data_IF_589483858821
#
_entry.id   IF_589483858821
#
_cell.length_a   1.000
_cell.length_b   1.000
_cell.length_c   1.000
_cell.angle_alpha   90.00
_cell.angle_beta   90.00
_cell.angle_gamma   90.00
#
_symmetry.space_group_name_H-M   'P 1'
#
loop_
_entity.id
_entity.type
_entity.pdbx_description
1 polymer ?
#
# COMPACT_ATOMS: atom_id res chain seq x y z
N UNK A 1 -12.04 21.85 -6.63
CA UNK A 1 -11.11 20.80 -5.96
C UNK A 1 -10.29 21.83 -5.72
N UNK A 2 -9.78 21.77 -4.13
CA UNK A 2 -8.97 22.62 -3.34
C UNK A 2 -7.84 22.09 -4.37
N UNK A 3 -6.66 23.02 -4.42
CA UNK A 3 -5.10 23.02 -5.02
C UNK A 3 -4.06 22.38 -3.79
N UNK A 4 -4.75 23.28 -2.68
CA UNK A 4 -3.88 22.48 -1.27
C UNK A 4 -4.91 22.59 0.17
N UNK A 5 -4.39 21.36 0.66
CA UNK A 5 -5.64 21.51 1.81
C UNK A 5 -4.07 21.16 3.34
N UNK A 6 -3.99 21.85 4.23
CA UNK A 6 -3.04 21.63 5.07
C UNK A 6 -4.33 21.69 6.50
N UNK A 7 -4.65 20.43 7.20
CA UNK A 7 -5.32 20.05 7.98
C UNK A 7 -4.57 19.49 9.06
N UNK A 8 -4.83 20.07 10.26
CA UNK A 8 -4.25 19.63 11.78
C UNK A 8 -4.93 19.10 12.93
N UNK A 9 -5.84 18.23 13.42
CA UNK A 9 -6.43 17.85 14.32
C UNK A 9 -6.08 17.04 15.54
N UNK A 10 -6.30 17.55 17.10
CA UNK A 10 -6.10 16.85 17.78
C UNK A 10 -6.76 15.45 17.72
N UNK A 11 -7.87 15.61 17.86
CA UNK A 11 -9.02 14.34 17.82
C UNK A 11 -9.91 14.27 17.09
N UNK A 12 -10.39 15.14 16.06
CA UNK A 12 -11.10 15.41 14.57
C UNK A 12 -11.11 14.36 14.03
N UNK A 13 -11.68 13.80 12.87
CA UNK A 13 -11.43 12.64 12.20
C UNK A 13 -11.48 14.24 10.85
N UNK A 14 -10.86 13.97 9.42
CA UNK A 14 -10.31 15.03 8.53
C UNK A 14 -11.30 14.60 7.25
N UNK A 15 -12.42 14.65 6.72
CA UNK A 15 -12.94 14.07 5.42
C UNK A 15 -12.88 15.17 4.57
N UNK A 16 -12.09 14.69 3.22
CA UNK A 16 -11.69 15.90 2.18
C UNK A 16 -12.11 14.98 0.74
N UNK A 17 -12.86 15.51 -0.05
CA UNK A 17 -13.37 14.78 -0.88
C UNK A 17 -12.24 15.32 -2.23
N UNK A 18 -12.08 16.16 -2.77
CA UNK A 18 -10.92 16.66 -4.03
C UNK A 18 -9.47 17.37 -3.38
N UNK A 19 -8.45 16.78 -3.43
CA UNK A 19 -7.06 17.82 -2.91
C UNK A 19 -5.96 17.82 -4.08
N UNK A 20 -5.50 18.82 -4.64
CA UNK A 20 -3.98 18.75 -5.47
C UNK A 20 -3.12 18.20 -4.18
N UNK A 21 -2.71 19.26 -3.31
CA UNK A 21 -2.03 19.16 -2.84
C UNK A 21 -2.37 18.86 -0.74
N UNK A 22 -1.96 17.67 -0.04
CA UNK A 22 -2.62 17.06 0.83
C UNK A 22 -1.60 17.29 2.34
N UNK A 23 -1.90 18.13 3.28
CA UNK A 23 -0.63 17.81 4.36
C UNK A 23 -2.21 17.52 5.54
N UNK A 24 -2.16 16.52 5.90
CA UNK A 24 -3.22 15.95 6.69
C UNK A 24 -2.41 15.24 7.99
N UNK A 25 -2.58 15.79 9.70
CA UNK A 25 -2.37 15.48 10.48
C UNK A 25 -3.40 15.22 11.97
N UNK A 26 -3.16 14.03 12.22
CA UNK A 26 -4.58 14.40 13.68
C UNK A 26 -4.00 13.35 14.36
N UNK A 27 -3.75 13.54 16.03
CA UNK A 27 -3.62 12.21 16.92
C UNK A 27 -4.58 11.39 17.09
N UNK A 28 -5.94 11.46 16.59
CA UNK A 28 -6.82 10.20 16.87
C UNK A 28 -7.75 10.21 16.25
N UNK A 29 -8.18 10.87 15.18
CA UNK A 29 -8.83 10.83 14.18
C UNK A 29 -9.04 10.11 12.93
N UNK A 30 -9.70 9.77 12.18
CA UNK A 30 -9.13 9.16 11.12
C UNK A 30 -9.00 10.17 10.14
N UNK A 31 -8.35 9.54 8.76
CA UNK A 31 -8.27 10.32 7.87
C UNK A 31 -8.88 9.91 6.35
N UNK A 32 -9.37 10.44 6.06
CA UNK A 32 -10.42 9.66 4.62
C UNK A 32 -10.50 11.09 3.48
N UNK A 33 -9.80 10.73 2.16
CA UNK A 33 -9.59 11.55 1.45
C UNK A 33 -9.88 10.68 0.18
N UNK A 34 -11.49 11.27 -0.58
CA UNK A 34 -11.92 10.25 -1.78
C UNK A 34 -10.84 10.50 -3.32
N UNK A 35 -9.99 11.49 -3.84
CA UNK A 35 -8.57 11.88 -4.56
C UNK A 35 -8.25 13.00 -4.06
N UNK A 36 -7.05 12.66 -4.06
CA UNK A 36 -5.67 13.61 -3.75
C UNK A 36 -4.51 13.47 -4.87
N UNK A 37 -4.22 14.37 -5.11
CA UNK A 37 -3.09 14.34 -6.23
C UNK A 37 -1.76 13.80 -5.43
N UNK A 38 -1.28 14.52 -4.37
CA UNK A 38 -0.41 14.06 -4.07
C UNK A 38 -0.25 14.60 -2.57
N UNK A 39 0.22 13.98 -1.55
CA UNK A 39 0.36 14.51 -0.28
C UNK A 39 1.10 13.34 1.17
N UNK A 40 0.72 13.68 1.99
CA UNK A 40 1.10 13.32 3.08
C UNK A 40 -0.33 13.38 4.11
N UNK A 41 -0.56 11.94 4.63
CA UNK A 41 -1.54 11.80 5.69
C UNK A 41 -0.78 10.85 6.82
N UNK A 42 -0.91 11.67 7.86
CA UNK A 42 -0.53 11.19 9.29
C UNK A 42 -1.72 11.37 10.54
N UNK A 43 -1.92 9.96 11.11
CA UNK A 43 -2.32 9.90 12.33
C UNK A 43 -1.62 8.72 13.63
N UNK A 44 -1.72 9.30 14.61
CA UNK A 44 -1.19 8.52 15.62
C UNK A 44 -2.25 7.36 15.97
N UNK A 45 -3.52 7.21 15.75
CA UNK A 45 -5.00 5.58 16.63
C UNK A 45 -5.50 5.80 15.58
N UNK A 46 -5.96 6.54 14.54
CA UNK A 46 -6.73 6.83 13.68
C UNK A 46 -6.56 5.75 12.61
N UNK A 47 -7.72 5.80 10.97
CA UNK A 47 -7.53 4.90 10.16
C UNK A 47 -7.17 5.74 8.83
N UNK A 48 -6.72 5.74 8.14
CA UNK A 48 -6.21 6.70 7.02
C UNK A 48 -6.95 6.11 5.37
N UNK A 49 -8.03 6.53 4.71
CA UNK A 49 -8.37 5.91 3.67
C UNK A 49 -8.27 6.85 2.61
N UNK A 50 -7.58 6.67 1.41
CA UNK A 50 -7.53 7.14 0.57
C UNK A 50 -8.03 6.90 -0.68
N UNK A 51 -8.78 7.37 -1.69
CA UNK A 51 -9.69 6.50 -3.14
C UNK A 51 -9.03 6.63 -3.93
N UNK A 52 -8.38 7.27 -4.70
CA UNK A 52 -7.42 7.89 -5.73
C UNK A 52 -6.70 8.67 -5.74
N UNK A 53 -5.35 7.81 -6.07
CA UNK A 53 -3.91 9.30 -5.55
C UNK A 53 -3.78 9.19 -6.97
N UNK A 54 -3.44 10.40 -7.47
CA UNK A 54 -2.99 10.35 -8.87
C UNK A 54 -1.87 10.92 -9.19
N UNK A 55 -0.86 11.46 -8.33
CA UNK A 55 0.90 10.78 -8.17
C UNK A 55 1.41 10.34 -7.22
N UNK A 56 1.11 10.99 -6.05
CA UNK A 56 1.96 10.22 -4.39
C UNK A 56 1.56 10.20 -3.72
N UNK A 57 1.03 9.35 -2.56
CA UNK A 57 0.78 9.25 -1.35
C UNK A 57 2.25 8.99 -0.34
N UNK A 58 2.10 9.59 0.99
CA UNK A 58 2.69 9.27 2.25
C UNK A 58 1.97 9.12 3.27
N UNK A 59 1.62 8.11 3.72
CA UNK A 59 0.96 7.76 4.54
C UNK A 59 1.83 7.34 6.10
N UNK A 60 1.29 7.48 7.40
CA UNK A 60 1.98 7.34 8.66
C UNK A 60 0.95 6.75 9.45
N UNK A 61 0.46 5.82 9.70
CA UNK A 61 -0.11 5.51 11.29
C UNK A 61 0.55 4.82 12.79
N UNK A 62 -0.05 4.85 14.01
CA UNK A 62 0.59 4.24 14.71
C UNK A 62 0.06 2.96 14.87
N UNK A 63 -1.58 2.88 15.03
CA UNK A 63 -2.28 1.95 15.70
C UNK A 63 -3.18 1.71 14.75
N UNK A 64 -3.48 2.53 13.78
CA UNK A 64 -4.53 2.85 12.61
C UNK A 64 -4.48 1.87 11.41
N UNK A 65 -5.43 1.40 10.60
CA UNK A 65 -5.47 0.92 9.33
C UNK A 65 -5.22 1.97 8.56
N UNK A 66 -4.69 1.62 7.28
CA UNK A 66 -3.97 2.29 5.90
C UNK A 66 -5.29 1.70 4.86
N UNK A 67 -6.09 2.26 3.82
CA UNK A 67 -6.33 1.91 2.77
C UNK A 67 -6.80 2.49 1.50
N UNK A 68 -5.99 2.32 0.61
CA UNK A 68 -5.67 2.91 -0.58
C UNK A 68 -6.22 2.09 -1.65
N UNK A 69 -7.33 2.88 -2.26
CA UNK A 69 -8.21 2.27 -3.34
C UNK A 69 -7.59 2.18 -4.65
N UNK A 70 -6.81 3.01 -4.80
CA UNK A 70 -6.23 3.30 -6.31
C UNK A 70 -5.04 4.06 -6.34
N UNK A 71 -3.46 3.91 -6.58
CA UNK A 71 -2.39 4.82 -6.69
C UNK A 71 -1.51 4.05 -7.74
N UNK A 72 -0.66 5.00 -7.87
CA UNK A 72 0.25 5.07 -8.60
C UNK A 72 1.57 4.95 -7.51
N UNK A 73 1.80 5.76 -7.00
CA UNK A 73 3.35 6.19 -6.08
C UNK A 73 2.52 6.02 -4.55
N UNK A 74 2.80 4.75 -3.81
CA UNK A 74 2.72 4.86 -2.32
C UNK A 74 3.58 4.91 -1.21
N UNK A 75 3.84 5.27 -0.34
CA UNK A 75 4.71 4.60 0.86
C UNK A 75 3.82 5.08 1.77
N UNK A 76 3.74 3.68 2.50
CA UNK A 76 2.97 3.75 3.66
C UNK A 76 3.54 2.82 4.90
N UNK A 77 3.49 3.32 6.04
CA UNK A 77 4.02 3.17 7.17
C UNK A 77 3.30 3.09 8.60
N UNK A 78 2.80 1.87 8.65
CA UNK A 78 1.81 1.39 10.28
C UNK A 78 2.83 0.63 11.55
N UNK A 79 2.44 1.00 12.43
CA UNK A 79 2.96 0.37 13.71
C UNK A 79 2.08 -1.13 13.66
N UNK A 80 1.09 -1.05 14.23
CA UNK A 80 0.30 -2.39 14.60
C UNK A 80 -0.91 -2.54 13.39
N UNK A 81 -1.27 -1.20 12.76
CA UNK A 81 -2.65 -1.79 11.95
C UNK A 81 -2.67 -2.20 10.67
N UNK A 82 -3.37 -2.36 9.51
CA UNK A 82 -3.28 -3.36 8.39
C UNK A 82 -2.74 -2.33 7.02
N UNK A 83 -2.49 -2.47 6.12
CA UNK A 83 -2.11 -1.90 5.05
C UNK A 83 -2.39 -2.67 4.07
N UNK A 84 -3.58 -1.92 3.41
CA UNK A 84 -4.62 -2.80 2.32
C UNK A 84 -4.40 -1.27 1.14
N UNK A 85 -4.02 -2.42 -0.13
CA UNK A 85 -3.98 -1.58 -1.20
C UNK A 85 -4.94 -1.67 -2.33
N UNK A 86 -5.72 -1.65 -2.89
CA UNK A 86 -6.55 -2.21 -3.74
C UNK A 86 -6.29 -2.30 -5.38
N UNK A 87 -5.65 -1.44 -5.69
CA UNK A 87 -5.20 -1.53 -6.81
C UNK A 87 -3.78 -0.19 -7.28
N UNK A 88 -2.53 -1.31 -8.05
CA UNK A 88 -1.38 -0.78 -7.89
C UNK A 88 -1.10 -0.35 -9.48
N UNK A 89 -0.57 0.28 -9.77
CA UNK A 89 -0.14 1.28 -11.36
C UNK A 89 1.04 1.59 -11.33
N UNK A 90 2.13 1.44 -10.13
CA UNK A 90 3.34 2.05 -10.24
C UNK A 90 4.31 1.35 -8.73
N UNK A 91 4.67 2.74 -8.36
CA UNK A 91 6.04 2.10 -7.13
C UNK A 91 4.60 2.08 -5.97
N UNK A 92 4.96 1.30 -5.28
CA UNK A 92 4.72 1.12 -3.76
C UNK A 92 5.71 0.52 -3.01
N UNK A 93 5.69 1.17 -1.42
CA UNK A 93 6.51 1.05 -0.49
C UNK A 93 5.94 1.16 0.81
N UNK A 94 5.42 -0.57 1.28
CA UNK A 94 4.67 -0.71 2.20
C UNK A 94 5.41 -1.65 3.31
N UNK A 95 5.24 -0.85 4.94
CA UNK A 95 6.23 -1.63 6.01
C UNK A 95 4.92 -1.28 7.33
N UNK A 96 4.98 -2.39 7.73
CA UNK A 96 4.28 -2.41 9.29
C UNK A 96 5.36 -3.05 10.23
N UNK A 97 4.77 -2.97 11.21
CA UNK A 97 5.55 -3.86 12.20
C UNK A 97 4.88 -4.76 12.60
N UNK A 98 3.48 -4.86 12.83
CA UNK A 98 2.83 -6.39 13.50
C UNK A 98 1.60 -6.30 12.75
N UNK A 99 1.38 -5.52 11.70
CA UNK A 99 0.04 -5.64 11.15
C UNK A 99 0.28 -6.26 9.60
N UNK A 100 -0.76 -6.81 8.73
CA UNK A 100 -0.73 -7.51 7.82
C UNK A 100 -0.83 -6.39 6.57
N UNK A 101 0.40 -6.64 5.57
CA UNK A 101 0.39 -6.19 4.17
C UNK A 101 -0.30 -6.76 3.31
N UNK A 102 -1.81 -5.98 2.42
CA UNK A 102 -2.45 -6.84 1.39
C UNK A 102 -2.60 -5.74 0.18
N UNK A 103 -2.19 -6.21 -0.98
CA UNK A 103 -2.15 -5.55 -2.32
C UNK A 103 -2.86 -6.72 -2.94
N UNK A 104 -4.60 -6.34 -3.13
CA UNK A 104 -5.20 -6.97 -4.04
C UNK A 104 -4.98 -7.41 -5.56
N UNK A 105 -4.31 -5.96 -6.21
CA UNK A 105 -4.17 -6.38 -7.56
C UNK A 105 -2.47 -5.26 -8.06
N UNK A 106 -1.74 -6.25 -8.45
CA UNK A 106 -0.71 -5.14 -8.47
C UNK A 106 -0.63 -5.18 -10.19
N UNK A 107 -0.45 -4.54 -10.79
CA UNK A 107 -0.12 -4.25 -12.41
C UNK A 107 1.13 -4.09 -12.55
N UNK A 108 1.47 -3.28 -12.46
CA UNK A 108 2.96 -3.13 -12.66
C UNK A 108 4.11 -1.99 -11.35
N UNK A 109 4.85 -2.26 -12.26
CA UNK A 109 5.92 -1.20 -11.75
C UNK A 109 6.92 -2.09 -10.37
N UNK A 110 7.30 -1.73 -9.46
CA UNK A 110 7.90 -1.98 -8.30
C UNK A 110 7.43 -1.79 -6.74
N UNK A 111 6.89 -3.18 -6.18
CA UNK A 111 6.66 -2.98 -5.29
C UNK A 111 7.33 -3.61 -3.84
N UNK A 112 7.58 -2.77 -2.86
CA UNK A 112 8.70 -3.08 -1.41
C UNK A 112 7.64 -3.24 -0.24
N UNK A 113 7.50 -4.48 -0.06
CA UNK A 113 7.06 -4.74 1.28
C UNK A 113 7.72 -5.52 2.24
N UNK A 114 7.78 -4.90 3.44
CA UNK A 114 8.51 -5.23 4.85
C UNK A 114 7.53 -5.64 5.44
N UNK A 115 7.04 -6.92 6.20
CA UNK A 115 6.58 -6.60 8.15
C UNK A 115 7.20 -7.48 8.68
N UNK A 116 7.33 -7.05 9.66
CA UNK A 116 8.01 -7.77 10.98
C UNK A 116 7.49 -9.04 11.88
N UNK A 117 6.06 -9.20 12.18
CA UNK A 117 5.02 -10.11 12.44
C UNK A 117 3.91 -10.43 11.79
N UNK A 118 3.63 -9.64 11.12
CA UNK A 118 2.30 -10.02 9.90
C UNK A 118 2.78 -10.30 8.57
N UNK A 119 1.20 -11.04 8.38
CA UNK A 119 1.23 -11.80 6.92
C UNK A 119 1.78 -10.87 5.52
N UNK A 120 1.68 -11.46 4.72
CA UNK A 120 1.89 -10.59 3.12
C UNK A 120 1.17 -11.00 2.17
N UNK A 121 0.14 -10.51 1.80
CA UNK A 121 -0.43 -11.25 0.62
C UNK A 121 -0.41 -10.36 -0.58
N UNK A 122 0.02 -10.73 -1.76
CA UNK A 122 -0.31 -9.79 -2.87
C UNK A 122 -0.74 -10.47 -3.89
N UNK A 123 -1.95 -9.91 -4.83
CA UNK A 123 -2.41 -10.25 -5.74
C UNK A 123 -1.74 -9.48 -6.96
N UNK A 124 -1.28 -10.56 -8.36
CA UNK A 124 -0.50 -9.61 -9.68
C UNK A 124 -1.99 -9.67 -10.84
N UNK A 125 -1.80 -8.99 -11.20
CA UNK A 125 -2.91 -8.92 -12.84
C UNK A 125 -2.67 -9.65 -13.67
N UNK A 126 -3.50 -10.28 -14.44
CA UNK A 126 -3.36 -11.33 -15.18
C UNK A 126 -2.40 -10.15 -16.11
N UNK A 127 -1.89 -10.97 -17.02
CA UNK A 127 -1.10 -10.48 -18.01
C UNK A 127 0.19 -9.80 -17.69
N UNK A 128 0.35 -9.67 -16.16
CA UNK A 128 2.28 -9.14 -16.26
C UNK A 128 2.85 -9.83 -15.64
N UNK A 129 4.24 -9.84 -16.60
CA UNK A 129 5.08 -10.79 -15.77
C UNK A 129 5.96 -10.29 -14.55
N UNK A 130 5.85 -11.23 -13.82
CA UNK A 130 6.62 -10.83 -12.47
C UNK A 130 8.23 -11.30 -11.82
N UNK A 131 8.92 -10.74 -11.53
CA UNK A 131 10.04 -10.80 -10.76
C UNK A 131 10.03 -10.96 -9.20
N UNK A 132 10.02 -11.93 -8.82
CA UNK A 132 10.01 -12.31 -7.40
C UNK A 132 11.26 -11.88 -6.71
N UNK A 133 11.36 -11.38 -5.45
CA UNK A 133 12.65 -11.28 -4.73
C UNK A 133 11.81 -10.92 -2.89
N UNK A 134 11.55 -12.63 -2.42
CA UNK A 134 10.60 -12.50 -1.49
C UNK A 134 11.26 -13.54 -0.34
N UNK A 135 11.25 -13.36 1.36
CA UNK A 135 11.88 -14.11 1.66
C UNK A 135 11.15 -13.90 3.39
N UNK A 136 11.32 -15.05 3.79
CA UNK A 136 10.58 -14.75 5.71
C UNK A 136 11.60 -15.80 6.38
N UNK A 137 11.86 -15.33 7.22
CA UNK A 137 12.76 -16.03 8.33
C UNK A 137 12.15 -17.01 8.77
N UNK A 138 10.75 -16.78 9.11
CA UNK A 138 10.33 -18.37 10.19
C UNK A 138 8.40 -18.17 10.01
N UNK A 139 8.02 -18.12 8.46
CA UNK A 139 6.71 -18.44 8.06
C UNK A 139 6.66 -19.07 6.91
N UNK A 140 5.58 -19.29 6.32
CA UNK A 140 5.84 -20.13 4.98
C UNK A 140 5.82 -19.44 3.72
N UNK A 141 5.95 -19.45 2.82
CA UNK A 141 6.16 -18.53 1.45
C UNK A 141 5.56 -19.59 0.47
N UNK A 142 4.32 -19.19 0.08
CA UNK A 142 3.40 -19.48 -1.21
C UNK A 142 3.39 -18.80 -2.22
N UNK A 143 3.88 -18.88 -3.06
CA UNK A 143 3.38 -18.55 -4.46
C UNK A 143 2.65 -19.17 -5.76
N UNK A 144 1.90 -18.74 -5.96
CA UNK A 144 0.44 -19.87 -7.11
C UNK A 144 1.34 -18.88 -8.48
N UNK A 145 1.97 -18.19 -8.49
CA UNK A 145 2.74 -17.77 -9.62
C UNK A 145 3.39 -18.25 -10.54
N UNK A 146 2.99 -19.17 -11.78
CA UNK A 146 3.88 -20.14 -12.83
C UNK A 146 5.11 -19.66 -12.95
N UNK A 147 6.44 -19.63 -12.88
CA UNK A 147 7.84 -19.06 -13.33
C UNK A 147 7.44 -19.12 -15.26
N UNK A 148 6.74 -17.59 -15.54
CA UNK A 148 6.98 -17.73 -16.86
C UNK A 148 8.47 -16.81 -17.46
N UNK A 149 8.78 -17.62 -18.74
CA UNK A 149 10.08 -17.07 -18.80
C UNK A 149 10.27 -15.86 -19.12
N UNK A 150 11.00 -15.24 -20.20
CA UNK A 150 11.63 -13.79 -20.05
C UNK A 150 9.54 -13.15 -20.28
N UNK A 151 9.82 -11.78 -20.20
CA UNK A 151 8.76 -11.18 -20.25
C UNK A 151 8.57 -11.24 -22.00
N UNK A 152 7.26 -11.34 -22.65
CA UNK A 152 6.97 -10.71 -23.92
C UNK A 152 7.10 -9.26 -24.07
N UNK A 153 7.16 -8.93 -25.09
CA UNK A 153 7.20 -7.51 -26.02
C UNK A 153 5.80 -7.43 -25.34
N UNK A 154 5.37 -5.92 -24.64
CA UNK A 154 4.00 -5.55 -24.51
C UNK A 154 3.41 -5.98 -23.00
N UNK A 155 4.36 -6.90 -22.88
CA UNK A 155 3.38 -7.46 -20.84
C UNK A 155 3.69 -6.26 -20.18
N UNK A 156 3.11 -5.74 -19.09
CA UNK A 156 3.49 -5.34 -18.18
C UNK A 156 4.72 -5.69 -17.01
N UNK A 157 5.30 -5.21 -16.53
CA UNK A 157 6.37 -5.83 -15.73
C UNK A 157 5.61 -5.41 -14.52
N UNK A 158 6.51 -6.15 -13.78
CA UNK A 158 6.16 -5.88 -11.92
C UNK A 158 7.44 -6.54 -11.00
N UNK A 159 7.95 -5.90 -10.47
CA UNK A 159 9.25 -6.38 -9.58
C UNK A 159 8.08 -6.24 -8.07
N UNK A 160 8.71 -7.31 -7.53
CA UNK A 160 8.01 -7.54 -6.05
C UNK A 160 8.40 -7.95 -5.30
N UNK A 161 8.89 -7.15 -4.19
CA UNK A 161 10.35 -7.68 -2.95
C UNK A 161 9.32 -7.58 -1.82
N UNK A 162 9.14 -8.45 -1.25
CA UNK A 162 8.37 -8.68 -0.09
C UNK A 162 9.20 -9.63 1.15
N UNK A 163 9.14 -9.34 2.35
CA UNK A 163 10.11 -9.47 3.33
C UNK A 163 9.15 -9.81 4.62
N UNK A 164 9.60 -10.73 5.50
CA UNK A 164 8.78 -11.09 6.39
C UNK A 164 9.97 -11.62 7.36
N UNK A 165 9.37 -10.92 9.09
CA UNK A 165 10.45 -11.61 9.83
C UNK A 165 9.59 -13.23 10.35
N UNK A 166 8.43 -12.97 11.03
CA UNK A 166 7.73 -13.95 11.41
C UNK A 166 6.33 -13.91 10.64
N UNK A 167 5.89 -13.94 9.72
CA UNK A 167 4.55 -13.98 8.83
C UNK A 167 4.95 -14.87 7.48
N UNK A 168 3.69 -15.32 6.88
CA UNK A 168 3.67 -15.78 6.32
C UNK A 168 3.56 -14.98 4.92
N UNK A 169 3.90 -15.30 3.74
CA UNK A 169 3.99 -14.75 2.75
C UNK A 169 3.25 -15.39 1.57
N UNK A 170 2.26 -14.75 0.70
CA UNK A 170 1.43 -15.22 0.06
C UNK A 170 1.12 -14.57 -1.46
N UNK A 171 1.85 -14.98 -2.50
CA UNK A 171 1.78 -14.08 -4.41
C UNK A 171 1.07 -15.02 -4.88
N UNK A 172 0.06 -14.56 -5.66
CA UNK A 172 -1.16 -15.17 -6.37
C UNK A 172 -1.55 -14.29 -7.14
N UNK A 173 -2.34 -15.11 -8.51
CA UNK A 173 -2.88 -14.19 -9.21
C UNK A 173 -3.81 -13.37 -8.89
N UNK A 174 -4.61 -12.25 -8.86
CA UNK A 174 -5.72 -11.51 -8.75
C UNK A 174 -6.77 -12.11 -10.22
N UNK A 175 -7.76 -11.68 -9.23
CA UNK A 175 -8.88 -12.74 -9.85
C UNK A 175 -9.46 -11.83 -10.57
#
# INVERSE_FOLDING_TARGET
PLSRAVVRSGSGDIHLVEVGDLEAVTGSGDVRVTTVGRGRAQTGSGDIWAGAVRDSLVTRTGSGDVTVASTGRLQSTSGSGDITVDELHGQARLRTASGDAHVARAVSGHLDVKSTSGDVRVGVAQGTAVLLDCSTVSGQMRSALRSTGEPEPGEETLELVARTISGNLLVDRAG
#
